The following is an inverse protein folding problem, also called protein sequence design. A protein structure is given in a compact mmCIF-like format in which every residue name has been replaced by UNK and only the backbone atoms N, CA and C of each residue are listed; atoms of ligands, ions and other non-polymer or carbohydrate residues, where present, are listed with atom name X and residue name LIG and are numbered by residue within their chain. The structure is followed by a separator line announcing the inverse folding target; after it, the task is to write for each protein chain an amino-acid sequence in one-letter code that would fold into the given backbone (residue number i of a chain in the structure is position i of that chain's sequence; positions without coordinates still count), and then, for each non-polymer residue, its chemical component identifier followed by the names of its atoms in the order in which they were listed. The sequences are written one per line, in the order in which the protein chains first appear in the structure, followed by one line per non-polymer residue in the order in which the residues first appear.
data_IF_663206856895
#
_entry.id   IF_663206856895
#
_cell.length_a   1.000
_cell.length_b   1.000
_cell.length_c   1.000
_cell.angle_alpha   90.00
_cell.angle_beta   90.00
_cell.angle_gamma   90.00
#
_symmetry.space_group_name_H-M   'P 1'
#
loop_
_entity.id
_entity.type
_entity.pdbx_description
1 polymer ?
#
# COMPACT_ATOMS: atom_id res chain seq x y z
N UNK A 1 5.98 -2.29 12.93
CA UNK A 1 6.86 -2.58 12.19
C UNK A 1 5.20 -3.26 10.75
N UNK A 2 5.27 -2.54 9.72
CA UNK A 2 4.02 -3.67 8.98
C UNK A 2 4.38 -5.21 9.10
N UNK A 3 5.29 -5.13 8.34
CA UNK A 3 5.57 -6.69 8.46
C UNK A 3 5.92 -7.40 10.16
N UNK A 4 5.23 -8.10 10.24
CA UNK A 4 4.60 -8.61 11.69
C UNK A 4 5.82 -9.61 11.96
N UNK A 5 6.13 -10.79 10.84
CA UNK A 5 6.68 -11.31 11.54
C UNK A 5 8.08 -11.57 10.67
N UNK A 6 8.96 -10.38 10.09
CA UNK A 6 9.76 -10.07 9.69
C UNK A 6 10.21 -10.76 8.66
N UNK A 7 9.69 -11.25 7.94
CA UNK A 7 9.73 -12.31 6.67
C UNK A 7 10.04 -11.18 5.47
N UNK A 8 10.07 -10.05 5.18
CA UNK A 8 10.34 -9.39 4.39
C UNK A 8 8.72 -9.26 3.27
N UNK A 9 7.67 -9.77 3.22
CA UNK A 9 6.73 -10.13 3.01
C UNK A 9 5.62 -9.06 3.24
N UNK A 10 4.73 -8.64 2.45
CA UNK A 10 3.75 -7.81 3.23
C UNK A 10 2.24 -8.01 2.73
N UNK A 11 1.32 -8.94 3.80
CA UNK A 11 -0.11 -9.04 3.10
C UNK A 11 -1.01 -8.09 2.61
N UNK A 12 -1.99 -8.38 2.00
CA UNK A 12 -3.52 -7.40 1.75
C UNK A 12 -3.39 -7.13 2.79
N UNK A 13 -3.94 -7.50 4.03
CA UNK A 13 -4.31 -7.02 5.19
C UNK A 13 -3.14 -5.96 5.88
N UNK A 14 -1.91 -6.32 5.88
CA UNK A 14 -0.96 -5.70 6.27
C UNK A 14 -0.58 -4.09 5.22
N UNK A 15 -1.22 -4.25 4.17
CA UNK A 15 -1.09 -2.89 3.49
C UNK A 15 -2.46 -2.28 3.40
N UNK A 16 -3.37 -2.93 3.82
CA UNK A 16 -4.59 -2.16 4.39
C UNK A 16 -4.09 -1.19 5.65
N UNK A 17 -4.13 -2.32 6.77
CA UNK A 17 -3.77 -1.63 7.63
C UNK A 17 -2.53 -0.27 7.80
N UNK A 18 -1.89 -0.70 6.58
CA UNK A 18 -0.63 0.75 6.39
C UNK A 18 -1.47 1.97 6.12
N UNK A 19 -2.60 1.45 4.86
CA UNK A 19 -3.21 2.47 4.50
C UNK A 19 -4.37 3.54 5.44
N UNK A 20 -4.93 2.07 6.22
CA UNK A 20 -5.39 2.56 7.50
C UNK A 20 -4.99 3.58 8.56
N UNK A 21 -4.19 3.36 9.12
CA UNK A 21 -2.85 4.07 9.79
C UNK A 21 -3.06 5.64 9.46
N UNK A 22 -2.27 5.21 8.23
CA UNK A 22 -1.32 6.37 7.21
C UNK A 22 -2.89 7.74 7.06
N UNK A 23 -4.08 7.11 6.45
CA UNK A 23 -5.38 7.94 6.45
C UNK A 23 -6.25 8.44 7.75
N UNK A 24 -5.97 7.56 8.67
CA UNK A 24 -6.56 8.16 10.28
C UNK A 24 -5.64 9.14 10.50
N UNK A 25 -4.22 9.06 10.34
CA UNK A 25 -3.28 9.99 10.76
C UNK A 25 -3.38 11.17 10.13
N UNK A 26 -3.71 11.34 8.84
CA UNK A 26 -3.97 12.54 7.92
C UNK A 26 -5.37 12.73 8.22
N UNK A 27 -6.32 12.21 9.33
CA UNK A 27 -7.52 12.46 8.83
C UNK A 27 -8.01 12.51 7.47
N UNK A 28 -8.07 11.38 6.86
CA UNK A 28 -8.37 11.74 5.02
C UNK A 28 -9.48 10.51 5.42
N UNK A 29 -10.59 10.71 6.22
CA UNK A 29 -11.84 9.84 6.56
C UNK A 29 -12.10 8.71 5.02
N UNK A 30 -12.44 9.54 3.86
CA UNK A 30 -12.56 9.02 2.63
C UNK A 30 -12.08 7.72 2.05
N UNK A 31 -10.37 8.22 2.44
CA UNK A 31 -9.10 6.92 2.36
C UNK A 31 -9.21 5.49 3.11
N UNK A 32 -10.09 5.93 4.43
CA UNK A 32 -9.85 5.22 5.92
C UNK A 32 -11.04 4.13 4.82
N UNK A 33 -12.43 4.37 4.95
CA UNK A 33 -13.36 4.07 4.31
C UNK A 33 -13.03 3.30 3.10
N UNK A 34 -12.37 3.08 2.14
CA UNK A 34 -11.91 2.84 1.09
C UNK A 34 -10.65 1.95 1.20
N UNK A 35 -9.89 1.53 2.39
CA UNK A 35 -8.61 1.20 2.71
C UNK A 35 -8.73 -0.27 2.27
N UNK A 36 -10.03 -0.99 1.68
CA UNK A 36 -9.52 -2.35 1.54
C UNK A 36 -9.74 -2.32 0.02
N UNK A 37 -10.34 -1.33 -0.80
CA UNK A 37 -10.32 -1.30 -2.17
C UNK A 37 -9.12 -0.46 -2.42
N UNK A 38 -8.00 0.09 -1.83
CA UNK A 38 -7.19 0.55 -2.29
C UNK A 38 -6.23 -0.34 -1.84
N UNK A 39 -5.96 -1.30 -0.75
CA UNK A 39 -5.46 -2.45 -0.84
C UNK A 39 -4.67 -3.23 -1.55
N UNK A 40 -6.76 -3.93 -2.12
CA UNK A 40 -6.33 -5.29 -3.08
C UNK A 40 -6.12 -4.14 -4.28
N UNK A 41 -5.95 -2.93 -4.75
CA UNK A 41 -5.28 -2.24 -5.96
C UNK A 41 -3.85 -2.31 -6.33
N UNK A 42 -3.30 -1.69 -4.84
CA UNK A 42 -1.66 -2.06 -4.74
C UNK A 42 -1.26 -3.74 -4.82
N UNK A 43 -2.21 -5.02 -3.97
CA UNK A 43 -1.97 -6.37 -4.55
C UNK A 43 -2.01 -6.51 -5.99
N UNK A 44 -3.22 -5.88 -6.76
CA UNK A 44 -3.05 -6.35 -8.04
C UNK A 44 -1.93 -5.64 -8.82
N UNK A 45 -1.05 -4.51 -8.61
CA UNK A 45 -0.19 -4.28 -9.12
C UNK A 45 1.24 -4.54 -9.02
N UNK A 46 1.34 -5.02 -7.66
CA UNK A 46 2.49 -5.36 -7.26
C UNK A 46 2.99 -7.23 -6.63
N UNK A 47 1.42 -8.07 -6.71
CA UNK A 47 1.67 -9.35 -6.97
C UNK A 47 0.68 -9.72 -7.78
N UNK A 48 1.25 -9.49 -9.59
CA UNK A 48 0.63 -10.38 -10.38
C UNK A 48 0.66 -11.66 -10.68
N UNK A 49 1.28 -11.81 -10.00
CA UNK A 49 1.36 -13.85 -9.32
C UNK A 49 0.37 -14.21 -8.69
N UNK A 50 -1.00 -13.37 -7.65
CA UNK A 50 -1.24 -13.89 -6.83
C UNK A 50 -0.83 -14.96 -5.78
N UNK A 51 0.64 -14.64 -5.17
CA UNK A 51 1.20 -15.06 -4.36
C UNK A 51 0.73 -14.90 -3.03
N UNK A 52 -0.23 -13.38 -2.72
CA UNK A 52 -0.78 -13.35 -1.45
C UNK A 52 0.27 -11.82 -0.79
N UNK A 53 0.94 -11.82 -1.11
CA UNK A 53 1.99 -11.31 -0.61
C UNK A 53 2.72 -10.56 -1.82
N UNK A 54 3.04 -9.10 -0.98
CA UNK A 54 4.09 -8.52 -1.86
C UNK A 54 5.70 -8.10 -1.00
N UNK A 55 6.66 -8.03 -1.80
CA UNK A 55 7.79 -7.93 -1.18
C UNK A 55 8.06 -6.79 -0.71
N UNK A 56 8.45 -6.22 0.72
CA UNK A 56 8.63 -5.01 0.84
C UNK A 56 9.35 -3.70 0.61
N UNK A 57 10.74 -4.13 -0.50
CA UNK A 57 11.17 -3.73 -0.97
C UNK A 57 10.59 -3.11 -2.20
N UNK A 58 9.83 -4.24 -2.82
CA UNK A 58 8.39 -3.25 -3.97
C UNK A 58 7.41 -2.41 -3.67
N UNK A 59 7.06 -2.16 -2.20
CA UNK A 59 6.37 -1.44 -1.87
C UNK A 59 7.31 0.10 -1.85
N UNK A 60 8.19 0.02 -1.21
CA UNK A 60 9.07 0.86 -0.82
C UNK A 60 9.64 1.69 -2.53
N UNK A 61 9.74 0.71 -3.18
CA UNK A 61 10.11 1.11 -4.60
C UNK A 61 8.88 2.62 -4.77
N UNK A 62 8.11 1.58 -4.85
CA UNK A 62 6.23 2.67 -5.20
C UNK A 62 6.04 3.69 -4.56
N UNK A 63 6.51 3.58 -2.97
CA UNK A 63 5.98 5.01 -2.18
C UNK A 63 7.23 6.03 -2.73
N UNK A 64 8.64 5.23 -2.84
CA UNK A 64 9.80 6.26 -3.42
C UNK A 64 9.79 6.66 -5.12
N UNK A 65 8.91 6.22 -5.80
CA UNK A 65 9.16 6.66 -6.81
C UNK A 65 7.50 7.77 -7.04
N UNK A 66 6.42 7.36 -6.17
CA UNK A 66 5.08 8.70 -6.24
C UNK A 66 5.58 9.86 -6.13
N UNK A 67 6.53 10.48 -6.12
CA UNK A 67 6.60 11.91 -6.90
C UNK A 67 6.68 12.31 -8.36
N UNK A 68 6.96 11.65 -9.11
CA UNK A 68 7.47 11.50 -10.57
C UNK A 68 6.47 11.26 -11.40
N UNK A 69 5.32 11.00 -11.16
CA UNK A 69 4.17 10.42 -12.21
C UNK A 69 2.40 11.38 -12.71
N UNK A 70 2.48 12.21 -11.00
CA UNK A 70 1.31 12.78 -11.19
C UNK A 70 1.13 14.38 -10.95
N UNK A 71 2.48 15.35 -10.93
CA UNK A 71 1.82 16.66 -11.52
C UNK A 71 1.76 16.84 -12.60
N UNK A 72 1.17 16.39 -13.20
CA UNK A 72 0.82 17.19 -14.47
C UNK A 72 -0.43 18.13 -14.17
N UNK A 73 -0.67 18.90 -13.01
CA UNK A 73 -1.74 20.23 -12.79
C UNK A 73 -1.50 21.11 -13.87
N UNK A 74 -2.60 20.82 -14.83
CA UNK A 74 -3.06 21.63 -15.99
C UNK A 74 -4.22 22.32 -15.91
#
# INVERSE_FOLDING_TARGET
MVDKDADGRITEEEVKEIITLSASANKLSKITDQAEEYARLIMEELDPGNLGYIELYNLEMLLLQAPSQSVRIG
#
